data_IF_110953211612
#
_entry.id   IF_110953211612
#
_cell.length_a   1.000
_cell.length_b   1.000
_cell.length_c   1.000
_cell.angle_alpha   90.00
_cell.angle_beta   90.00
_cell.angle_gamma   90.00
#
_symmetry.space_group_name_H-M   'P 1'
#
loop_
_entity.id
_entity.type
_entity.pdbx_description
1 polymer ?
#
# COMPACT_ATOMS: atom_id res chain seq x y z
N UNK A 1 -15.22 -7.72 10.63
CA UNK A 1 -14.85 -6.58 9.92
C UNK A 1 -13.86 -5.98 10.16
N UNK A 2 -12.46 -5.26 9.11
CA UNK A 2 -11.62 -4.29 9.27
C UNK A 2 -12.70 -3.08 9.21
N UNK A 3 -12.77 -1.78 9.91
CA UNK A 3 -13.30 -0.52 10.51
C UNK A 3 -12.56 0.30 10.22
N UNK A 4 -11.62 0.29 10.18
CA UNK A 4 -10.31 1.82 10.48
C UNK A 4 -9.16 1.08 9.94
N UNK A 5 -8.23 1.99 9.45
CA UNK A 5 -6.97 1.74 9.39
C UNK A 5 -6.15 3.32 9.48
N UNK A 6 -5.00 3.12 10.31
CA UNK A 6 -4.41 3.88 11.35
C UNK A 6 -2.94 4.21 10.55
N UNK A 7 -2.32 4.78 9.35
CA UNK A 7 -0.74 4.55 9.07
C UNK A 7 -0.25 5.12 9.75
N UNK A 8 0.99 5.00 9.70
CA UNK A 8 2.29 5.35 10.54
C UNK A 8 2.72 5.83 9.26
N UNK A 9 2.94 7.44 9.36
CA UNK A 9 3.19 8.72 8.75
C UNK A 9 5.03 7.89 8.07
N UNK A 10 5.95 7.49 8.94
CA UNK A 10 7.04 7.71 9.16
C UNK A 10 7.43 6.40 8.35
N UNK A 11 6.39 5.60 7.95
CA UNK A 11 6.45 4.41 7.85
C UNK A 11 5.59 4.00 6.30
N UNK A 12 5.77 4.98 5.33
CA UNK A 12 5.02 5.11 4.03
C UNK A 12 5.71 5.32 3.00
N UNK A 13 5.71 4.50 2.05
CA UNK A 13 6.72 4.53 0.67
C UNK A 13 5.91 4.71 -0.52
N UNK A 14 5.76 4.98 -1.52
CA UNK A 14 5.47 4.78 -2.78
C UNK A 14 6.23 4.56 -3.79
N UNK A 15 5.35 3.76 -4.58
CA UNK A 15 5.73 2.96 -5.57
C UNK A 15 5.39 3.24 -7.26
N UNK A 16 5.44 4.12 -7.75
CA UNK A 16 5.00 4.23 -9.29
C UNK A 16 4.85 2.87 -9.88
N UNK A 17 3.53 3.23 -10.35
CA UNK A 17 2.86 2.06 -11.26
C UNK A 17 2.67 2.43 -12.88
N UNK A 18 2.41 1.06 -13.32
CA UNK A 18 3.33 1.04 -14.67
C UNK A 18 1.86 1.20 -15.96
N UNK A 19 2.15 1.90 -16.88
CA UNK A 19 0.91 1.27 -17.87
C UNK A 19 0.63 -0.35 -17.79
N UNK A 20 -0.98 -0.22 -17.85
CA UNK A 20 -1.96 0.77 -18.26
C UNK A 20 -2.59 1.56 -17.48
N UNK A 21 -1.67 1.36 -16.10
CA UNK A 21 -2.81 2.61 -15.21
C UNK A 21 -2.65 4.13 -15.76
N UNK A 22 -3.27 4.66 -15.39
CA UNK A 22 -3.39 6.55 -16.00
C UNK A 22 -2.23 6.67 -15.45
N UNK A 23 -1.88 7.77 -16.07
CA UNK A 23 -0.74 8.67 -15.16
C UNK A 23 -0.81 9.42 -13.95
N UNK A 24 0.22 9.25 -13.50
CA UNK A 24 0.76 9.88 -12.03
C UNK A 24 0.21 8.66 -11.05
N UNK A 25 -0.52 7.12 -11.05
CA UNK A 25 -0.60 6.12 -10.50
C UNK A 25 0.30 6.15 -9.36
N UNK A 26 -0.30 5.66 -8.47
CA UNK A 26 0.95 4.85 -7.53
C UNK A 26 0.58 4.01 -6.66
N UNK A 27 1.35 2.76 -6.01
CA UNK A 27 0.99 2.06 -4.84
C UNK A 27 1.67 2.82 -3.71
N UNK A 28 0.64 2.94 -3.21
CA UNK A 28 1.07 3.27 -1.54
C UNK A 28 1.08 2.58 -0.55
N UNK A 29 2.66 2.35 -0.20
CA UNK A 29 2.77 0.97 1.10
C UNK A 29 3.12 1.71 2.29
N UNK A 30 1.98 1.04 3.27
CA UNK A 30 2.15 1.66 4.99
C UNK A 30 2.18 0.36 5.87
N UNK A 31 2.70 0.72 7.12
CA UNK A 31 2.88 -0.20 8.31
C UNK A 31 2.03 0.84 9.23
N UNK A 32 1.04 0.16 9.58
CA UNK A 32 0.03 0.94 10.67
C UNK A 32 -0.78 0.18 11.42
N UNK A 33 -1.48 0.51 12.03
CA UNK A 33 -2.75 -0.70 12.81
C UNK A 33 -3.95 -0.27 12.18
N UNK A 34 -4.49 -1.69 12.17
CA UNK A 34 -5.89 -1.69 11.59
C UNK A 34 -6.96 -2.41 12.51
N UNK A 35 -7.90 -1.69 12.67
CA UNK A 35 -8.73 -2.50 14.05
C UNK A 35 -10.02 -2.93 13.33
N UNK A 36 -9.61 -4.44 14.26
CA UNK A 36 -10.62 -6.00 13.68
C UNK A 36 -11.30 -6.16 15.26
N UNK A 37 -12.57 -5.88 15.50
CA UNK A 37 -13.19 -6.00 16.11
C UNK A 37 -12.59 -4.91 17.19
N UNK A 38 -12.71 -5.21 18.63
CA UNK A 38 -12.11 -4.23 19.59
C UNK A 38 -10.58 -4.61 19.56
N UNK A 39 -9.41 -4.82 18.99
CA UNK A 39 -8.55 -4.77 18.77
C UNK A 39 -7.79 -4.11 17.71
N UNK A 40 -6.94 -3.86 17.93
CA UNK A 40 -5.68 -3.44 16.75
C UNK A 40 -4.53 -3.81 16.61
N UNK A 41 -4.50 -4.89 15.50
CA UNK A 41 -3.10 -4.98 14.58
C UNK A 41 -2.48 -4.27 13.92
N UNK A 42 -1.36 -4.82 13.99
CA UNK A 42 -0.41 -3.82 12.89
C UNK A 42 -0.29 -5.31 12.05
N UNK A 43 -0.56 -4.05 10.55
CA UNK A 43 -0.42 -4.56 9.09
C UNK A 43 0.58 -3.51 8.20
N UNK A 44 0.21 -4.33 7.34
CA UNK A 44 1.22 -3.70 6.15
C UNK A 44 0.05 -3.53 4.99
N UNK A 45 -0.19 -2.38 4.61
CA UNK A 45 -0.97 -2.07 3.85
C UNK A 45 -0.62 -1.76 2.60
N UNK A 46 -0.93 -2.02 1.23
CA UNK A 46 -1.14 -1.63 0.09
C UNK A 46 -1.87 -0.96 -0.69
N UNK A 47 -2.17 0.62 -1.37
CA UNK A 47 -3.29 1.18 -1.47
C UNK A 47 -2.75 1.73 -2.84
N UNK A 48 -3.88 2.06 -3.37
CA UNK A 48 -3.88 2.76 -5.13
C UNK A 48 -3.87 4.01 -4.48
N UNK A 49 -2.91 4.89 -5.34
CA UNK A 49 -3.16 6.09 -5.37
C UNK A 49 -3.49 6.83 -7.36
N UNK A 50 -4.29 7.20 -7.20
CA UNK A 50 -4.59 7.99 -7.97
C UNK A 50 -4.25 9.84 -8.32
N UNK A 51 -3.75 10.43 -9.22
CA UNK A 51 -4.03 11.72 -8.90
C UNK A 51 -3.51 12.63 -7.52
N UNK A 52 -2.83 11.64 -6.55
CA UNK A 52 -2.75 11.64 -4.61
C UNK A 52 -3.78 11.32 -4.25
N UNK A 53 -5.03 10.97 -4.43
CA UNK A 53 -5.91 10.73 -3.99
C UNK A 53 -5.89 9.16 -3.90
N UNK A 54 -6.06 8.55 -2.23
CA UNK A 54 -6.40 7.16 -2.64
C UNK A 54 -7.44 6.69 -2.44
N UNK A 55 -7.48 5.43 -3.81
CA UNK A 55 -8.42 4.60 -3.66
C UNK A 55 -8.87 3.69 -2.74
N UNK A 56 -9.78 4.64 -1.65
CA UNK A 56 -9.53 3.24 0.02
C UNK A 56 -10.49 2.04 -0.36
N UNK A 57 -11.32 2.19 -1.52
CA UNK A 57 -12.09 0.78 -1.59
C UNK A 57 -11.85 -0.10 -2.42
N UNK A 58 -10.74 -0.20 -3.27
CA UNK A 58 -10.12 -0.55 -4.62
C UNK A 58 -9.35 -1.65 -4.31
N UNK A 59 -8.89 -2.70 -4.38
CA UNK A 59 -7.78 -3.52 -4.01
C UNK A 59 -7.09 -3.09 -5.11
N UNK A 60 -5.37 -3.28 -4.61
CA UNK A 60 -4.33 -3.07 -6.11
C UNK A 60 -4.56 -3.82 -6.75
N UNK A 61 -4.02 -3.72 -7.99
CA UNK A 61 -4.27 -4.22 -9.40
C UNK A 61 -2.60 -4.42 -9.95
N UNK A 62 -2.21 -5.49 -10.49
CA UNK A 62 -0.67 -5.57 -11.09
C UNK A 62 -0.98 -5.78 -12.45
N UNK A 63 -0.56 -4.98 -13.05
CA UNK A 63 -0.97 -5.28 -14.41
C UNK A 63 0.17 -6.29 -14.96
N UNK A 64 -0.32 -7.50 -15.49
CA UNK A 64 0.36 -8.89 -16.56
C UNK A 64 1.64 -8.07 -17.40
N UNK A 65 2.48 -8.58 -17.41
CA UNK A 65 3.77 -7.83 -18.33
C UNK A 65 4.67 -6.91 -17.72
N UNK A 66 3.94 -6.51 -16.61
CA UNK A 66 4.82 -5.64 -15.99
C UNK A 66 5.44 -5.88 -15.02
N UNK A 67 6.73 -5.12 -14.37
CA UNK A 67 7.50 -5.64 -12.60
C UNK A 67 6.81 -5.07 -11.38
N UNK A 68 5.43 -4.81 -11.68
CA UNK A 68 4.73 -3.42 -10.33
C UNK A 68 4.68 -4.20 -9.00
N UNK A 69 4.11 -5.73 -9.12
CA UNK A 69 3.95 -6.91 -8.32
C UNK A 69 5.62 -6.98 -7.85
N UNK A 70 6.61 -7.21 -8.24
CA UNK A 70 7.69 -7.28 -7.75
C UNK A 70 8.08 -6.42 -7.20
N UNK A 71 8.17 -5.20 -7.56
CA UNK A 71 8.53 -3.66 -6.99
C UNK A 71 8.07 -3.69 -6.25
N UNK A 72 6.67 -3.79 -5.95
CA UNK A 72 5.68 -3.26 -4.61
C UNK A 72 6.26 -4.43 -3.23
N UNK A 73 6.14 -5.94 -4.12
CA UNK A 73 6.74 -6.88 -2.70
C UNK A 73 7.96 -6.95 -2.46
N UNK A 74 9.15 -6.71 -2.97
CA UNK A 74 10.24 -5.87 -2.61
C UNK A 74 10.36 -4.76 -1.37
N UNK A 75 9.52 -3.62 -2.02
CA UNK A 75 9.55 -2.34 -0.81
C UNK A 75 8.55 -2.60 0.22
N UNK A 76 7.87 -3.79 0.12
CA UNK A 76 6.79 -4.11 1.25
C UNK A 76 8.03 -4.91 2.11
N UNK A 77 8.71 -5.77 2.02
CA UNK A 77 9.52 -6.34 2.48
C UNK A 77 10.77 -5.44 3.03
N UNK A 78 11.50 -4.93 2.39
CA UNK A 78 12.36 -3.62 2.78
C UNK A 78 11.72 -2.65 4.01
N UNK A 79 10.14 -2.20 3.77
CA UNK A 79 9.65 -1.46 4.87
C UNK A 79 9.19 -2.20 6.32
N UNK A 80 9.44 -3.82 6.23
CA UNK A 80 8.93 -4.83 7.30
C UNK A 80 10.16 -4.75 7.77
N UNK A 81 11.55 -5.21 6.47
CA UNK A 81 12.90 -5.44 7.94
C UNK A 81 13.30 -4.15 8.14
N UNK A 82 13.16 -2.79 7.94
CA UNK A 82 13.65 -1.98 8.35
C UNK A 82 12.69 -1.04 9.21
N UNK A 83 11.74 -2.46 10.41
CA UNK A 83 10.93 -1.46 11.27
C UNK A 83 11.64 -1.57 12.62
N UNK A 84 12.55 0.11 12.70
CA UNK A 84 13.25 -0.02 14.24
C UNK A 84 12.26 0.75 14.94
#
# INVERSE_FOLDING_TARGET
MAKTFFPNAKQTIYVEASEPHPKNTQYKISIGLESWGNENHEVVKVQMVYDGKISGRRSPSYPIGTDDFQRVMTKVNELISNRE
#
